data_IF_527609896929
#
_entry.id   IF_527609896929
#
_cell.length_a   1.000
_cell.length_b   1.000
_cell.length_c   1.000
_cell.angle_alpha   90.00
_cell.angle_beta   90.00
_cell.angle_gamma   90.00
#
_symmetry.space_group_name_H-M   'P 1'
#
loop_
_entity.id
_entity.type
_entity.pdbx_description
1 polymer ?
#
# COMPACT_ATOMS: atom_id res chain seq x y z
N UNK A 1 -2.30 -13.61 -40.42
CA UNK A 1 -2.07 -12.38 -40.20
C UNK A 1 -2.71 -12.01 -38.42
N UNK A 2 -3.76 -13.15 -38.34
CA UNK A 2 -4.85 -13.11 -37.33
C UNK A 2 -3.79 -13.35 -36.14
N UNK A 3 -2.99 -14.22 -36.38
CA UNK A 3 -2.14 -14.87 -35.28
C UNK A 3 -1.44 -13.73 -34.90
N UNK A 4 -0.35 -13.25 -35.54
CA UNK A 4 0.58 -11.79 -35.37
C UNK A 4 -0.54 -10.57 -34.45
N UNK A 5 -1.88 -10.60 -34.35
CA UNK A 5 -2.60 -9.69 -34.34
C UNK A 5 -2.87 -9.27 -32.41
N UNK A 6 -2.96 -11.00 -32.86
CA UNK A 6 -3.49 -11.56 -31.16
C UNK A 6 -2.05 -11.36 -30.04
N UNK A 7 -0.97 -11.62 -31.04
CA UNK A 7 0.09 -11.72 -30.08
C UNK A 7 0.68 -10.37 -30.16
N UNK A 8 0.71 -9.02 -30.66
CA UNK A 8 0.89 -7.79 -30.53
C UNK A 8 -0.27 -7.46 -29.29
N UNK A 9 -0.94 -7.66 -29.50
CA UNK A 9 -2.36 -7.18 -28.63
C UNK A 9 -1.72 -7.90 -27.22
N UNK A 10 -1.34 -9.04 -27.08
CA UNK A 10 -0.99 -9.54 -25.63
C UNK A 10 0.14 -8.82 -24.97
N UNK A 11 1.06 -8.73 -25.89
CA UNK A 11 2.33 -7.36 -25.75
C UNK A 11 2.39 -6.53 -25.20
N UNK A 12 1.12 -5.76 -25.21
CA UNK A 12 0.30 -4.40 -25.37
C UNK A 12 -0.05 -4.51 -23.97
N UNK A 13 -0.77 -5.63 -23.91
CA UNK A 13 -1.98 -6.19 -22.13
C UNK A 13 -0.30 -5.91 -21.07
N UNK A 14 0.63 -7.03 -21.71
CA UNK A 14 1.33 -7.23 -20.44
C UNK A 14 2.12 -6.12 -19.90
N UNK A 15 3.02 -5.15 -21.41
CA UNK A 15 3.49 -3.64 -21.01
C UNK A 15 2.45 -2.58 -20.18
N UNK A 16 1.32 -2.78 -20.40
CA UNK A 16 0.24 -2.04 -19.73
C UNK A 16 0.24 -2.41 -18.02
N UNK A 17 0.22 -3.53 -17.71
CA UNK A 17 0.17 -4.07 -16.75
C UNK A 17 1.58 -4.01 -15.59
N UNK A 18 2.56 -4.11 -16.28
CA UNK A 18 3.99 -3.88 -15.78
C UNK A 18 4.09 -2.76 -15.52
N UNK A 19 3.81 -1.57 -15.97
CA UNK A 19 3.61 0.01 -15.67
C UNK A 19 2.30 0.12 -14.61
N UNK A 20 1.47 -0.43 -14.59
CA UNK A 20 0.24 -0.23 -13.51
C UNK A 20 1.19 -0.55 -12.16
N UNK A 21 2.12 -2.01 -12.38
CA UNK A 21 2.63 -2.58 -11.00
C UNK A 21 3.46 -1.41 -10.43
N UNK A 22 4.42 -0.79 -11.45
CA UNK A 22 5.51 0.44 -10.98
C UNK A 22 4.81 1.61 -10.15
N UNK A 23 5.34 1.47 -8.72
CA UNK A 23 4.83 3.56 -8.20
C UNK A 23 5.75 4.27 -8.90
N UNK A 24 5.46 5.26 -8.99
CA UNK A 24 6.72 6.53 -8.64
C UNK A 24 7.77 6.79 -7.50
N UNK A 25 8.49 6.79 -8.08
CA UNK A 25 9.88 6.87 -6.94
C UNK A 25 10.29 8.71 -6.42
N UNK A 26 9.60 9.15 -7.07
CA UNK A 26 10.00 10.58 -7.03
C UNK A 26 8.39 11.31 -7.22
N UNK A 27 8.45 12.58 -6.84
CA UNK A 27 7.67 13.41 -7.12
C UNK A 27 7.58 14.45 -6.06
N UNK A 28 6.20 15.26 -5.98
CA UNK A 28 5.68 16.78 -5.66
C UNK A 28 5.02 15.77 -4.28
N UNK A 29 5.34 16.31 -2.73
CA UNK A 29 4.56 15.98 -1.95
C UNK A 29 2.86 16.86 -1.81
N UNK A 30 1.55 15.89 -1.95
CA UNK A 30 0.55 16.66 -2.03
C UNK A 30 -0.45 16.94 -0.24
N UNK A 31 0.33 15.89 0.07
CA UNK A 31 -0.58 15.63 1.41
C UNK A 31 0.84 14.50 2.17
N UNK A 32 0.07 14.72 3.79
CA UNK A 32 0.68 13.88 4.77
C UNK A 32 -0.44 13.24 5.82
N UNK A 33 -0.02 11.84 5.72
CA UNK A 33 -0.42 11.49 7.06
C UNK A 33 -0.33 11.12 8.39
N UNK A 34 -0.54 11.17 9.41
CA UNK A 34 -0.22 10.58 10.22
C UNK A 34 -1.52 9.67 11.15
N UNK A 35 -0.83 8.06 11.45
CA UNK A 35 -1.65 7.68 12.52
C UNK A 35 -1.37 7.38 13.57
N UNK A 36 -2.23 7.40 14.72
CA UNK A 36 -1.18 7.15 16.00
C UNK A 36 -1.16 5.97 15.94
N UNK A 37 -0.12 5.35 16.99
CA UNK A 37 0.21 4.04 17.49
C UNK A 37 -1.60 3.65 18.51
N UNK A 38 -1.65 2.56 18.13
CA UNK A 38 -3.48 2.20 18.91
C UNK A 38 -3.40 0.57 18.88
N UNK A 39 -3.71 0.03 19.70
CA UNK A 39 -4.08 -1.33 19.65
C UNK A 39 -5.60 -1.75 18.85
N UNK A 40 -5.47 -2.88 18.41
CA UNK A 40 -6.55 -3.51 17.80
C UNK A 40 -6.87 -4.06 18.68
N UNK A 41 -8.47 -4.90 18.57
CA UNK A 41 -8.79 -6.07 19.33
C UNK A 41 -9.53 -6.92 17.69
N UNK A 42 -9.52 -8.12 17.82
CA UNK A 42 -10.24 -8.99 16.84
C UNK A 42 -10.24 -10.46 17.20
N UNK A 43 -11.31 -11.06 17.24
CA UNK A 43 -11.97 -12.16 17.22
C UNK A 43 -11.05 -13.51 16.40
N UNK A 44 -10.61 -14.28 17.08
CA UNK A 44 -10.47 -15.37 16.30
C UNK A 44 -11.11 -16.56 17.10
N UNK A 45 -11.15 -18.04 16.43
CA UNK A 45 -12.09 -19.35 16.81
C UNK A 45 -10.66 -20.09 17.07
N UNK A 46 -10.18 -20.39 18.16
CA UNK A 46 -9.84 -21.95 18.49
C UNK A 46 -10.74 -22.92 19.33
N UNK A 47 -9.62 -24.28 18.77
CA UNK A 47 -10.44 -25.64 18.99
C UNK A 47 -9.97 -26.16 20.17
N UNK A 48 -10.67 -26.30 21.23
CA UNK A 48 -10.85 -27.10 21.94
C UNK A 48 -11.21 -28.16 22.60
N UNK A 49 -10.76 -28.93 23.09
CA UNK A 49 -10.94 -30.62 22.89
C UNK A 49 -11.90 -30.60 24.57
N UNK A 50 -13.18 -30.75 24.95
CA UNK A 50 -13.76 -30.85 26.17
C UNK A 50 -15.10 -32.16 25.42
N UNK A 51 -14.75 -32.76 26.98
CA UNK A 51 -15.70 -34.27 27.03
C UNK A 51 -15.84 -35.16 25.78
N UNK A 52 -14.50 -35.20 25.15
CA UNK A 52 -14.22 -36.10 23.44
C UNK A 52 -14.51 -35.56 22.28
N UNK A 53 -14.68 -34.49 22.35
CA UNK A 53 -15.14 -32.94 21.27
C UNK A 53 -14.62 -32.43 21.32
N UNK A 54 -14.90 -31.95 19.91
CA UNK A 54 -13.61 -30.43 19.48
C UNK A 54 -15.07 -29.52 19.31
N UNK A 55 -14.54 -28.53 19.98
CA UNK A 55 -15.71 -27.20 19.56
C UNK A 55 -14.59 -25.98 19.19
N UNK A 56 -15.18 -25.21 18.56
CA UNK A 56 -14.82 -23.53 18.22
C UNK A 56 -15.25 -22.56 19.15
N UNK A 57 -14.22 -21.81 20.11
CA UNK A 57 -14.73 -21.30 20.74
C UNK A 57 -13.85 -19.64 20.54
N UNK A 58 -14.83 -18.65 20.51
CA UNK A 58 -14.38 -17.73 20.42
C UNK A 58 -12.99 -16.98 21.60
N UNK A 59 -12.33 -16.25 20.46
CA UNK A 59 -11.04 -15.93 21.80
C UNK A 59 -10.95 -14.53 21.34
N UNK A 60 -10.68 -13.54 22.23
CA UNK A 60 -10.83 -11.99 21.83
C UNK A 60 -9.38 -11.89 22.24
N UNK A 61 -8.53 -11.05 21.02
CA UNK A 61 -6.92 -11.09 21.35
C UNK A 61 -6.92 -9.56 20.75
N UNK A 62 -5.43 -9.15 20.91
CA UNK A 62 -5.05 -7.42 20.97
C UNK A 62 -4.13 -7.73 19.76
N UNK A 63 -4.16 -7.07 18.93
CA UNK A 63 -2.55 -6.29 18.26
C UNK A 63 -1.99 -4.81 19.25
N UNK A 64 -1.37 -4.28 18.90
CA UNK A 64 -0.30 -3.50 18.95
C UNK A 64 -0.23 -2.97 17.30
N UNK A 65 -0.37 -2.01 17.35
CA UNK A 65 -0.07 -1.39 15.93
C UNK A 65 0.56 -0.02 16.16
N UNK A 66 1.61 0.11 15.36
CA UNK A 66 2.89 1.24 15.99
C UNK A 66 2.14 2.49 15.42
N UNK A 67 2.62 3.27 15.41
CA UNK A 67 2.57 4.77 14.78
C UNK A 67 2.82 4.79 13.60
N UNK A 68 2.14 5.37 12.36
CA UNK A 68 2.37 5.06 11.11
C UNK A 68 2.75 6.96 11.01
N UNK A 69 3.86 7.33 9.85
CA UNK A 69 3.80 8.50 9.23
C UNK A 69 3.98 7.90 7.44
N UNK A 70 2.98 8.69 6.89
CA UNK A 70 3.18 8.69 5.23
C UNK A 70 3.08 9.85 4.67
N UNK A 71 4.04 9.54 3.38
CA UNK A 71 4.17 10.95 2.60
C UNK A 71 3.15 10.55 1.30
N UNK A 72 2.47 11.01 1.01
CA UNK A 72 1.79 11.18 -0.37
C UNK A 72 2.54 11.91 -1.24
N UNK A 73 2.69 11.57 -2.46
CA UNK A 73 3.77 11.81 -3.86
C UNK A 73 3.01 11.83 -5.28
N UNK A 74 2.90 13.03 -5.76
CA UNK A 74 2.27 13.05 -7.20
C UNK A 74 2.89 13.52 -8.12
N UNK A 75 3.10 12.95 -9.91
CA UNK A 75 4.03 13.35 -10.71
C UNK A 75 3.32 13.42 -12.08
N UNK A 76 3.30 14.59 -12.79
CA UNK A 76 2.99 14.37 -13.73
C UNK A 76 3.48 13.83 -15.08
N UNK A 77 2.37 12.87 -15.60
CA UNK A 77 3.19 11.88 -16.67
C UNK A 77 3.26 12.61 -18.13
N UNK A 78 3.75 12.00 -18.95
CA UNK A 78 3.83 12.43 -20.38
C UNK A 78 2.09 12.82 -21.19
N UNK A 79 1.16 11.98 -20.54
CA UNK A 79 -0.46 12.49 -20.98
C UNK A 79 -0.93 13.58 -20.24
N UNK A 80 -0.39 14.43 -19.52
CA UNK A 80 -1.03 15.23 -18.72
C UNK A 80 -1.53 14.88 -17.14
N UNK A 81 -1.65 13.45 -16.91
CA UNK A 81 -1.93 12.51 -15.74
C UNK A 81 -1.55 12.77 -14.44
N UNK A 82 -2.18 12.87 -13.45
CA UNK A 82 -1.63 12.73 -12.48
C UNK A 82 -1.39 10.92 -11.96
N UNK A 83 0.01 10.53 -11.85
CA UNK A 83 0.45 9.63 -10.92
C UNK A 83 1.04 9.72 -9.57
N UNK A 84 0.52 8.84 -8.38
CA UNK A 84 0.40 9.50 -6.99
C UNK A 84 0.93 7.64 -6.70
N UNK A 85 1.50 8.00 -5.08
CA UNK A 85 2.18 7.20 -4.61
C UNK A 85 2.26 7.67 -3.38
N UNK A 86 2.37 6.34 -2.19
CA UNK A 86 2.11 6.71 -1.16
C UNK A 86 3.40 5.69 -0.41
N UNK A 87 4.59 6.22 0.14
CA UNK A 87 5.38 5.78 0.96
C UNK A 87 5.57 5.97 2.74
N UNK A 88 5.63 5.16 3.03
CA UNK A 88 5.79 5.03 4.65
C UNK A 88 7.01 5.32 5.09
N UNK A 89 7.18 6.18 5.67
CA UNK A 89 8.88 7.33 6.10
C UNK A 89 8.81 7.00 7.90
N UNK A 90 9.55 6.91 8.33
CA UNK A 90 10.34 7.82 10.05
C UNK A 90 9.97 9.03 10.37
N UNK A 91 9.60 9.35 11.70
CA UNK A 91 9.45 10.61 12.06
C UNK A 91 10.30 11.67 11.62
N UNK A 92 11.63 11.64 11.76
CA UNK A 92 12.36 12.64 11.72
C UNK A 92 12.12 13.37 10.14
N UNK A 93 11.94 11.88 9.39
CA UNK A 93 12.01 11.93 7.43
C UNK A 93 10.39 13.07 7.06
N UNK A 94 9.41 12.22 7.97
CA UNK A 94 8.29 13.28 8.03
C UNK A 94 8.31 14.59 8.52
N UNK A 95 8.65 14.36 9.44
CA UNK A 95 8.72 16.13 10.24
C UNK A 95 9.50 17.85 9.42
N UNK A 96 10.24 16.58 8.79
CA UNK A 96 11.52 17.31 7.63
C UNK A 96 10.93 17.71 5.75
N UNK A 97 9.48 16.42 5.83
CA UNK A 97 9.27 17.29 4.58
C UNK A 97 8.00 18.05 4.42
N UNK A 98 7.78 19.14 3.58
CA UNK A 98 7.05 19.49 3.28
C UNK A 98 5.76 19.57 2.68
N UNK A 99 4.63 19.74 2.01
CA UNK A 99 3.83 19.82 1.32
C UNK A 99 4.12 20.62 0.44
N UNK A 100 4.40 20.21 -1.18
CA UNK A 100 4.99 21.15 -1.99
C UNK A 100 6.65 20.87 -2.01
N UNK A 101 6.74 20.26 -1.55
CA UNK A 101 8.41 19.88 -1.85
C UNK A 101 8.53 18.20 -2.87
N UNK A 102 9.68 18.77 -3.46
CA UNK A 102 10.20 17.19 -4.26
C UNK A 102 11.02 16.51 -3.65
N UNK A 103 10.43 15.24 -3.68
CA UNK A 103 11.17 13.89 -2.74
C UNK A 103 11.50 13.10 -3.56
N UNK A 104 12.17 11.70 -3.29
CA UNK A 104 13.03 11.06 -3.99
C UNK A 104 12.60 9.94 -3.10
N UNK A 105 12.57 8.75 -3.32
CA UNK A 105 12.29 7.52 -2.27
C UNK A 105 13.16 5.97 -3.10
N UNK A 106 14.34 6.50 -3.88
CA UNK A 106 15.36 5.60 -4.44
C UNK A 106 16.34 5.08 -3.19
#
# INVERSE_FOLDING_TARGET
MKKVFALILALLIAAVLLVACNQIKSGEVYDKYYTPAHSESYTTYERVYDDGQYRSVPVLKFRYVPAEYRILIRRENDKGEWDTASYEVGKERYDSIKIGDEVSFE
#
